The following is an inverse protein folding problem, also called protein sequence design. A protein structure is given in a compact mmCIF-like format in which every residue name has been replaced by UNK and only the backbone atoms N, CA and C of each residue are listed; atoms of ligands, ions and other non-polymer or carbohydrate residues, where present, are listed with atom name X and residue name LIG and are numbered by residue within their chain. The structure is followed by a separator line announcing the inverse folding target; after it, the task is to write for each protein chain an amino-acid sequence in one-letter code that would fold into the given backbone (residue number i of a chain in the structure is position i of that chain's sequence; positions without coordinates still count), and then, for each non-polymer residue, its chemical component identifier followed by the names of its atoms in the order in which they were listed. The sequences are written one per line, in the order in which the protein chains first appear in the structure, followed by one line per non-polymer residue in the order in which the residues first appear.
data_IF_081662041282
#
_entry.id   IF_081662041282
#
_cell.length_a   1.000
_cell.length_b   1.000
_cell.length_c   1.000
_cell.angle_alpha   90.00
_cell.angle_beta   90.00
_cell.angle_gamma   90.00
#
_symmetry.space_group_name_H-M   'P 1'
#
loop_
_entity.id
_entity.type
_entity.pdbx_description
1 polymer ?
#
# COMPACT_ATOMS: atom_id res chain seq x y z
N UNK A 1 -6.43 -11.81 4.32
CA UNK A 1 -6.68 -11.39 5.96
C UNK A 1 -7.31 -9.94 5.42
N UNK A 2 -7.96 -9.63 6.22
CA UNK A 2 -9.26 -8.60 6.38
C UNK A 2 -8.46 -7.25 7.07
N UNK A 3 -8.62 -6.45 6.43
CA UNK A 3 -7.76 -5.30 7.28
C UNK A 3 -8.96 -3.91 7.40
N UNK A 4 -8.32 -3.44 8.88
CA UNK A 4 -9.36 -2.35 9.02
C UNK A 4 -8.84 -1.31 8.83
N UNK A 5 -8.70 -0.12 8.52
CA UNK A 5 -8.54 1.32 8.23
C UNK A 5 -7.16 1.59 9.46
N UNK A 6 -7.47 1.43 10.94
CA UNK A 6 -6.98 1.50 11.85
C UNK A 6 -5.36 0.49 12.06
N UNK A 7 -6.00 -0.84 11.54
CA UNK A 7 -4.39 -1.58 11.31
C UNK A 7 -3.41 -1.26 10.31
N UNK A 8 -4.55 -0.42 9.17
CA UNK A 8 -3.00 -0.33 8.09
C UNK A 8 -2.79 1.16 8.41
N UNK A 9 -3.14 2.11 9.12
CA UNK A 9 -2.58 3.08 9.28
C UNK A 9 -1.49 2.72 9.98
N UNK A 10 -2.20 1.93 11.45
CA UNK A 10 -0.50 1.36 12.19
C UNK A 10 0.64 0.68 11.89
N UNK A 11 0.48 -0.13 10.79
CA UNK A 11 1.50 -0.58 9.80
C UNK A 11 2.15 0.69 8.92
N UNK A 12 1.58 1.32 8.53
CA UNK A 12 2.10 2.02 7.75
C UNK A 12 3.15 3.19 8.90
N UNK A 13 2.02 3.57 9.94
CA UNK A 13 3.10 4.41 10.66
C UNK A 13 3.77 3.94 11.53
N UNK A 14 4.14 2.47 11.56
CA UNK A 14 5.13 1.54 12.31
C UNK A 14 6.52 1.86 10.88
N UNK A 15 6.12 1.16 10.08
CA UNK A 15 7.41 1.06 9.37
C UNK A 15 7.48 2.40 8.37
N UNK A 16 7.11 3.49 8.53
CA UNK A 16 7.79 5.06 8.46
C UNK A 16 8.64 5.31 9.66
N UNK A 17 8.16 4.41 10.88
CA UNK A 17 9.49 5.02 11.77
C UNK A 17 10.21 4.09 11.97
N UNK A 18 10.36 3.42 11.06
CA UNK A 18 11.50 2.22 10.85
C UNK A 18 11.91 2.22 9.45
N UNK A 19 11.76 3.25 8.66
CA UNK A 19 12.37 3.66 7.76
C UNK A 19 13.99 3.43 7.26
N UNK A 20 14.73 3.68 8.63
CA UNK A 20 16.26 2.62 8.52
C UNK A 20 16.49 1.73 8.44
N UNK A 21 15.01 0.88 8.90
CA UNK A 21 15.93 -0.54 8.56
C UNK A 21 15.42 -1.08 7.17
N UNK A 22 14.85 0.20 6.00
CA UNK A 22 14.42 -0.21 4.68
C UNK A 22 15.49 -0.95 3.70
N UNK A 23 15.53 -2.01 3.10
CA UNK A 23 16.21 -2.15 2.22
C UNK A 23 16.21 -1.50 0.43
N UNK A 24 17.08 -1.76 0.06
CA UNK A 24 16.98 -1.29 -1.10
C UNK A 24 15.91 -0.98 -2.29
N UNK A 25 15.15 -2.24 -2.31
CA UNK A 25 13.77 -2.45 -3.04
C UNK A 25 12.50 -1.61 -2.37
N UNK A 26 12.97 -1.17 -1.45
CA UNK A 26 11.89 -0.67 -0.62
C UNK A 26 10.93 -2.10 0.16
N UNK A 27 11.28 -3.19 1.00
CA UNK A 27 11.20 -4.02 1.57
C UNK A 27 12.19 -3.52 2.73
N UNK A 28 11.13 -4.11 3.86
CA UNK A 28 11.46 -4.77 5.39
C UNK A 28 12.21 -5.64 5.58
N UNK A 29 12.99 -6.65 6.92
CA UNK A 29 13.10 -7.50 7.06
C UNK A 29 12.13 -8.16 7.38
N UNK A 30 12.50 -10.01 7.48
CA UNK A 30 11.23 -10.54 8.29
C UNK A 30 10.79 -9.98 9.98
N UNK A 31 12.36 -9.55 10.31
CA UNK A 31 12.07 -9.64 11.81
C UNK A 31 11.31 -7.99 11.76
N UNK A 32 11.70 -6.91 11.10
CA UNK A 32 10.51 -5.62 11.30
C UNK A 32 9.49 -5.66 10.94
N UNK A 33 8.73 -6.93 10.20
CA UNK A 33 7.44 -7.21 9.81
C UNK A 33 7.10 -8.26 10.89
N UNK A 34 7.80 -8.94 11.91
CA UNK A 34 6.86 -9.19 12.62
C UNK A 34 7.03 -8.72 13.92
N UNK A 35 7.99 -7.44 14.26
CA UNK A 35 7.57 -6.86 15.15
C UNK A 35 6.20 -5.47 14.68
N UNK A 36 6.28 -5.29 13.57
CA UNK A 36 4.73 -4.47 13.16
C UNK A 36 3.64 -5.33 13.38
N UNK A 37 3.82 -7.01 13.38
CA UNK A 37 2.54 -7.46 13.21
C UNK A 37 2.16 -7.76 15.23
N UNK A 38 3.38 -7.49 15.81
CA UNK A 38 3.17 -7.39 17.19
C UNK A 38 2.40 -6.40 17.48
N UNK A 39 3.11 -4.96 16.55
CA UNK A 39 2.43 -3.47 16.95
C UNK A 39 0.85 -3.57 16.65
N UNK A 40 0.49 -4.18 15.73
CA UNK A 40 -1.10 -3.97 15.29
C UNK A 40 -1.81 -4.67 15.96
N UNK A 41 -1.58 -6.02 16.80
CA UNK A 41 -1.92 -6.88 17.04
C UNK A 41 -3.07 -6.49 18.04
N UNK A 42 -2.73 -5.42 19.23
CA UNK A 42 -3.90 -4.97 20.10
C UNK A 42 -5.25 -4.20 19.69
N UNK A 43 -4.80 -4.05 18.13
CA UNK A 43 -5.65 -3.40 17.19
C UNK A 43 -6.82 -4.10 16.69
N UNK A 44 -6.78 -5.64 16.77
CA UNK A 44 -7.16 -6.72 16.28
C UNK A 44 -9.01 -6.77 16.88
N UNK A 45 -9.95 -6.42 16.34
CA UNK A 45 -11.35 -6.36 17.28
C UNK A 45 -11.97 -8.12 17.00
N UNK A 46 -11.75 -8.46 15.57
CA UNK A 46 -12.13 -9.55 15.34
C UNK A 46 -11.65 -10.16 13.94
N UNK A 47 -11.50 -11.52 13.57
CA UNK A 47 -10.67 -12.45 12.72
C UNK A 47 -9.37 -12.81 12.92
N UNK A 48 -9.17 -12.93 11.86
CA UNK A 48 -7.28 -13.64 11.80
C UNK A 48 -6.77 -12.85 12.18
N UNK A 49 -5.66 -13.31 13.17
CA UNK A 49 -4.40 -12.81 13.54
C UNK A 49 -3.48 -12.79 12.32
N UNK A 50 -2.90 -11.45 12.27
CA UNK A 50 -2.33 -10.73 11.15
C UNK A 50 -0.39 -11.43 11.37
N UNK A 51 0.17 -11.97 11.14
CA UNK A 51 1.51 -12.76 10.93
C UNK A 51 2.92 -11.72 10.00
N UNK A 52 4.00 -11.86 10.44
CA UNK A 52 4.74 -11.21 9.76
C UNK A 52 4.58 -11.49 8.17
N UNK A 53 3.78 -12.58 7.81
CA UNK A 53 3.80 -12.65 6.02
C UNK A 53 2.78 -12.01 5.54
N UNK A 54 1.78 -11.90 6.58
CA UNK A 54 0.08 -10.58 6.06
C UNK A 54 0.88 -9.18 5.97
N UNK A 55 1.83 -9.16 6.97
CA UNK A 55 2.29 -7.41 6.86
C UNK A 55 2.91 -7.65 5.90
N UNK A 56 4.16 -8.51 4.80
CA UNK A 56 4.46 -8.53 4.11
C UNK A 56 3.97 -8.27 2.57
N UNK A 57 3.07 -9.08 2.82
CA UNK A 57 2.16 -8.75 1.69
C UNK A 57 1.05 -7.78 1.57
N UNK A 58 0.86 -7.18 2.62
CA UNK A 58 -0.10 -5.82 2.55
C UNK A 58 0.81 -4.70 2.30
N UNK A 59 2.26 -4.64 2.85
CA UNK A 59 3.33 -3.79 2.70
C UNK A 59 3.42 -3.21 1.20
N UNK A 60 3.89 -4.97 0.44
CA UNK A 60 4.22 -5.00 -0.72
C UNK A 60 3.14 -4.20 -2.14
N UNK A 61 1.39 -4.60 -1.68
CA UNK A 61 0.54 -4.14 -2.12
C UNK A 61 0.29 -2.42 -1.68
N UNK A 62 0.60 -1.78 -0.65
CA UNK A 62 0.33 -0.63 -0.23
C UNK A 62 1.51 0.02 -0.89
N UNK A 63 2.62 -0.29 -1.11
CA UNK A 63 3.80 0.29 -1.95
C UNK A 63 3.65 -0.03 -3.37
N UNK A 64 3.02 -0.92 -4.14
CA UNK A 64 2.40 -0.88 -5.43
C UNK A 64 1.71 -0.08 -5.76
N UNK A 65 0.26 0.30 -5.15
CA UNK A 65 0.01 1.55 -5.18
C UNK A 65 0.37 2.85 -5.01
N UNK A 66 1.08 2.90 -3.90
CA UNK A 66 1.64 4.55 -4.10
C UNK A 66 2.84 4.71 -4.92
N UNK A 67 3.80 3.90 -5.80
CA UNK A 67 4.63 3.71 -7.19
C UNK A 67 4.12 4.18 -7.89
N UNK A 68 2.57 3.68 -8.10
CA UNK A 68 1.75 3.62 -9.29
C UNK A 68 1.30 5.17 -9.28
N UNK A 69 0.44 5.93 -8.38
CA UNK A 69 0.62 7.30 -7.81
C UNK A 69 1.51 8.22 -8.12
N UNK A 70 2.75 7.79 -7.86
CA UNK A 70 3.90 8.80 -7.70
C UNK A 70 4.30 8.71 -9.69
N UNK A 71 4.44 7.41 -9.72
CA UNK A 71 4.77 7.41 -11.43
C UNK A 71 3.58 8.20 -12.28
N UNK A 72 2.03 8.46 -11.54
CA UNK A 72 0.55 9.25 -12.40
C UNK A 72 1.57 10.06 -12.57
N UNK A 73 2.00 10.94 -11.24
CA UNK A 73 2.27 12.12 -10.90
C UNK A 73 3.32 13.05 -11.40
N UNK A 74 4.49 11.94 -11.86
CA UNK A 74 5.37 12.15 -12.41
C UNK A 74 5.12 12.59 -14.26
N UNK A 75 4.02 12.61 -14.59
CA UNK A 75 3.68 12.97 -16.01
C UNK A 75 3.05 13.76 -15.82
N UNK A 76 3.57 14.63 -16.66
CA UNK A 76 3.04 16.09 -17.45
C UNK A 76 1.93 16.42 -17.53
N UNK A 77 1.34 17.09 -16.22
CA UNK A 77 0.01 17.83 -16.89
C UNK A 77 -1.50 16.91 -16.17
N UNK A 78 -0.88 15.58 -15.03
CA UNK A 78 -2.05 15.21 -14.15
C UNK A 78 -1.77 15.67 -13.26
N UNK A 79 -3.06 16.35 -12.17
CA UNK A 79 -2.98 16.74 -11.22
C UNK A 79 -3.45 15.26 -10.48
N UNK A 80 -2.73 15.16 -8.98
CA UNK A 80 -3.48 14.11 -8.17
C UNK A 80 -3.56 14.67 -7.18
N UNK A 81 -4.44 15.16 -6.23
CA UNK A 81 -5.00 15.28 -4.70
C UNK A 81 -5.38 14.53 -3.52
N UNK A 82 -4.17 14.73 -2.52
CA UNK A 82 -4.32 13.29 -1.72
C UNK A 82 -5.93 13.24 -0.73
N UNK A 83 -6.47 14.34 -0.90
CA UNK A 83 -8.14 14.17 -0.26
C UNK A 83 -8.63 13.92 -1.62
N UNK A 84 -8.65 14.39 -3.03
CA UNK A 84 -9.86 13.99 -4.17
C UNK A 84 -9.34 12.70 -5.44
N UNK A 85 -7.93 12.38 -5.36
CA UNK A 85 -7.26 11.60 -5.76
C UNK A 85 -6.82 12.34 -7.49
N UNK A 86 -7.29 11.60 -8.35
CA UNK A 86 -6.74 11.99 -9.76
C UNK A 86 -8.18 12.92 -10.17
N UNK A 87 -9.23 13.53 -9.31
CA UNK A 87 -10.34 14.49 -9.68
C UNK A 87 -11.20 14.06 -11.13
N UNK A 88 -10.72 12.95 -11.72
CA UNK A 88 -11.14 12.55 -12.64
C UNK A 88 -12.54 12.28 -12.26
N UNK A 89 -14.09 12.64 -13.05
CA UNK A 89 -15.40 12.37 -12.81
C UNK A 89 -15.37 10.95 -12.71
N UNK A 90 -16.48 10.89 -11.48
CA UNK A 90 -16.77 9.64 -10.65
C UNK A 90 -16.89 8.32 -11.96
N UNK A 91 -17.19 8.42 -13.24
CA UNK A 91 -17.78 7.36 -14.25
C UNK A 91 -16.68 7.09 -14.95
N UNK A 92 -15.68 7.67 -15.08
CA UNK A 92 -14.19 7.77 -16.20
C UNK A 92 -12.95 7.75 -15.12
N UNK A 93 -12.93 7.66 -14.09
CA UNK A 93 -11.75 7.34 -12.97
C UNK A 93 -11.75 6.17 -12.67
N UNK A 94 -12.60 5.33 -12.02
CA UNK A 94 -12.57 3.31 -12.21
C UNK A 94 -12.48 3.14 -13.25
N UNK A 95 -13.02 3.72 -14.27
CA UNK A 95 -12.34 2.51 -15.37
C UNK A 95 -11.44 3.08 -15.90
N UNK A 96 -10.85 4.14 -15.99
CA UNK A 96 -9.20 4.29 -16.55
C UNK A 96 -8.68 3.56 -15.52
N UNK A 97 -8.67 3.65 -14.26
CA UNK A 97 -7.99 3.12 -13.12
C UNK A 97 -7.49 1.87 -13.33
N UNK A 98 -8.83 1.15 -14.00
CA UNK A 98 -8.65 -0.42 -13.80
C UNK A 98 -8.48 -0.46 -15.18
N UNK A 99 -8.49 -0.17 -16.42
CA UNK A 99 -7.37 -0.37 -17.69
C UNK A 99 -5.90 -0.13 -17.45
N UNK A 100 -5.73 1.24 -16.45
CA UNK A 100 -3.94 1.30 -15.91
C UNK A 100 -3.44 0.19 -15.66
N UNK A 101 -4.32 -0.37 -14.19
CA UNK A 101 -3.80 -1.26 -13.59
C UNK A 101 -3.95 -3.21 -14.00
N UNK A 102 -5.13 -3.50 -15.28
CA UNK A 102 -5.07 -4.00 -16.39
C UNK A 102 -3.86 -4.40 -16.93
N UNK A 103 -3.11 -3.11 -18.03
CA UNK A 103 -2.44 -3.35 -18.63
C UNK A 103 -0.83 -3.61 -18.28
N UNK A 104 -0.65 -3.37 -16.27
CA UNK A 104 0.70 -3.42 -16.16
C UNK A 104 0.77 -5.07 -15.67
N UNK A 105 -0.61 -5.52 -15.64
CA UNK A 105 -0.28 -7.13 -15.12
C UNK A 105 -0.39 -7.89 -16.37
N UNK A 106 -0.64 -7.33 -17.96
CA UNK A 106 -0.03 -8.18 -18.87
C UNK A 106 1.03 -8.20 -19.52
N UNK A 107 1.78 -6.73 -19.43
CA UNK A 107 3.20 -6.55 -20.02
C UNK A 107 4.13 -7.34 -18.41
N UNK A 108 3.89 -8.65 -17.83
CA UNK A 108 5.32 -8.52 -17.41
C UNK A 108 5.07 -10.45 -17.07
N UNK A 109 4.64 -11.33 -18.39
CA UNK A 109 4.60 -12.19 -18.93
C UNK A 109 5.71 -12.31 -19.83
#
# INVERSE_FOLDING_TARGET
ADWTPEEVDALVHYLHRHCAERGDTGSFCQSTYANTADHIRPLLVSGKVKDHKNVSIKWGALKQTYNAIMTYRSKLGEHWDNERGANIGRALAAESWSKYVAVKVLSSG
#
